data_IF_704969404983
#
_entry.id   IF_704969404983
#
_cell.length_a   1.000
_cell.length_b   1.000
_cell.length_c   1.000
_cell.angle_alpha   90.00
_cell.angle_beta   90.00
_cell.angle_gamma   90.00
#
_symmetry.space_group_name_H-M   'P 1'
#
loop_
_entity.id
_entity.type
_entity.pdbx_description
1 polymer ?
#
# COMPACT_ATOMS: atom_id res chain seq x y z
N UNK A 1 22.08 16.16 -6.16
CA UNK A 1 21.27 16.42 -7.39
C UNK A 1 19.82 15.64 -6.99
N UNK A 2 18.49 15.83 -7.49
CA UNK A 2 17.55 14.77 -8.00
C UNK A 2 17.79 14.86 -9.12
N UNK A 3 17.49 13.02 -9.64
CA UNK A 3 17.57 12.57 -10.82
C UNK A 3 16.44 12.94 -11.46
N UNK A 4 16.35 13.00 -12.82
CA UNK A 4 15.23 13.62 -13.56
C UNK A 4 14.01 12.72 -13.27
N UNK A 5 14.52 11.43 -13.85
CA UNK A 5 12.76 10.62 -13.01
C UNK A 5 12.22 10.75 -12.08
N UNK A 6 12.73 11.01 -11.27
CA UNK A 6 11.99 11.21 -9.58
C UNK A 6 10.76 12.60 -10.27
N UNK A 7 11.41 13.56 -10.85
CA UNK A 7 10.50 14.66 -10.70
C UNK A 7 9.12 14.74 -10.95
N UNK A 8 8.92 13.83 -12.57
CA UNK A 8 6.90 13.11 -12.50
C UNK A 8 6.72 12.33 -11.50
N UNK A 9 7.24 11.57 -10.69
CA UNK A 9 7.03 10.76 -9.42
C UNK A 9 6.86 11.38 -8.45
N UNK A 10 7.50 12.93 -8.21
CA UNK A 10 7.07 14.01 -7.33
C UNK A 10 5.66 13.90 -7.37
N UNK A 11 5.66 14.64 -8.80
CA UNK A 11 4.20 15.61 -8.97
C UNK A 11 2.94 14.63 -8.76
N UNK A 12 3.47 13.25 -9.39
CA UNK A 12 2.15 12.45 -9.39
C UNK A 12 1.61 12.04 -7.65
N UNK A 13 2.66 11.54 -7.06
CA UNK A 13 2.80 11.57 -5.34
C UNK A 13 1.97 12.67 -4.75
N UNK A 14 2.32 13.83 -4.57
CA UNK A 14 1.70 15.04 -4.66
C UNK A 14 0.00 15.21 -5.03
N UNK A 15 -0.44 15.00 -6.11
CA UNK A 15 -1.58 14.80 -6.77
C UNK A 15 -2.54 14.04 -5.97
N UNK A 16 -1.52 12.81 -5.53
CA UNK A 16 -2.55 11.59 -5.61
C UNK A 16 -2.71 11.75 -4.28
N UNK A 17 -1.96 12.29 -3.12
CA UNK A 17 -2.32 13.22 -1.70
C UNK A 17 -3.15 13.68 -1.97
N UNK A 18 -3.72 14.71 -2.53
CA UNK A 18 -4.58 15.52 -2.58
C UNK A 18 -5.83 14.81 -3.13
N UNK A 19 -5.75 13.61 -3.99
CA UNK A 19 -6.72 13.20 -4.35
C UNK A 19 -7.88 12.16 -3.62
N UNK A 20 -6.47 11.54 -3.06
CA UNK A 20 -6.82 10.52 -1.27
C UNK A 20 -7.58 11.63 -0.34
N UNK A 21 -7.51 12.87 0.07
CA UNK A 21 -7.81 13.63 0.94
C UNK A 21 -8.97 14.24 0.55
N UNK A 22 -9.55 14.33 -0.47
CA UNK A 22 -10.58 15.07 -1.10
C UNK A 22 -11.23 13.59 -1.15
N UNK A 23 -11.12 12.25 -1.65
CA UNK A 23 -11.80 10.91 -1.70
C UNK A 23 -12.47 10.88 0.23
N UNK A 24 -11.38 11.03 0.95
CA UNK A 24 -11.68 10.79 2.57
C UNK A 24 -12.46 11.71 2.22
N UNK A 25 -12.32 13.20 2.06
CA UNK A 25 -13.38 13.80 2.76
C UNK A 25 -14.83 13.92 2.03
N UNK A 26 -14.92 13.27 0.86
CA UNK A 26 -16.26 12.89 0.48
C UNK A 26 -16.76 12.07 1.26
N UNK A 27 -15.79 10.84 1.27
CA UNK A 27 -16.73 9.68 1.63
C UNK A 27 -17.31 9.95 3.73
N UNK A 28 -16.26 10.83 3.92
CA UNK A 28 -17.02 11.65 5.20
C UNK A 28 -17.77 11.86 5.14
N UNK A 29 -17.94 12.94 4.28
CA UNK A 29 -19.00 14.18 4.41
C UNK A 29 -20.18 13.75 4.09
N UNK A 30 -20.49 12.52 2.83
CA UNK A 30 -22.24 11.99 2.69
C UNK A 30 -22.46 10.81 3.29
N UNK A 31 -20.94 10.05 4.49
CA UNK A 31 -21.43 8.52 5.02
C UNK A 31 -22.50 9.15 5.77
N UNK A 32 -23.48 9.54 6.17
CA UNK A 32 -24.32 10.19 6.95
C UNK A 32 -25.57 9.35 6.06
N UNK A 33 -25.71 10.72 4.88
CA UNK A 33 -26.55 10.80 3.85
C UNK A 33 -26.75 9.72 2.91
N UNK A 34 -25.76 9.32 2.23
CA UNK A 34 -25.86 8.10 1.34
C UNK A 34 -25.25 6.79 1.49
N UNK A 35 -26.31 5.41 1.96
CA UNK A 35 -26.08 4.40 2.28
C UNK A 35 -24.75 3.84 1.64
N UNK A 36 -24.41 3.87 0.20
CA UNK A 36 -23.18 3.14 -0.08
C UNK A 36 -22.15 3.21 0.33
N UNK A 37 -21.88 4.63 0.78
CA UNK A 37 -20.77 5.40 1.37
C UNK A 37 -20.39 4.33 3.10
N UNK A 38 -21.15 3.62 3.72
CA UNK A 38 -21.46 3.10 4.51
C UNK A 38 -20.86 1.37 4.31
N UNK A 39 -20.48 1.13 3.22
CA UNK A 39 -20.50 -0.43 3.16
C UNK A 39 -18.51 -0.52 3.23
N UNK A 40 -18.34 -1.99 3.24
CA UNK A 40 -16.78 -2.37 4.19
C UNK A 40 -16.19 -1.79 3.09
N UNK A 41 -16.24 -1.43 1.86
CA UNK A 41 -15.45 -1.02 0.67
C UNK A 41 -14.76 0.19 0.97
N UNK A 42 -16.09 0.87 1.15
CA UNK A 42 -15.26 2.90 1.66
C UNK A 42 -14.40 2.29 2.54
N UNK A 43 -14.73 1.74 3.70
CA UNK A 43 -14.17 1.55 5.28
C UNK A 43 -12.85 1.45 4.77
N UNK A 44 -12.70 0.31 4.36
CA UNK A 44 -11.44 -0.34 3.70
C UNK A 44 -10.98 1.12 2.79
N UNK A 45 -11.06 1.32 1.96
CA UNK A 45 -10.52 2.39 1.54
C UNK A 45 -10.54 3.77 1.97
N UNK A 46 -10.89 3.90 2.96
CA UNK A 46 -10.83 5.05 4.40
C UNK A 46 -8.92 4.66 5.03
N UNK A 47 -9.32 3.34 5.56
CA UNK A 47 -8.18 2.93 5.85
C UNK A 47 -7.06 2.72 5.17
N UNK A 48 -7.01 2.47 4.21
CA UNK A 48 -6.09 2.02 2.61
C UNK A 48 -5.29 3.60 2.50
N UNK A 49 -6.09 4.07 2.47
CA UNK A 49 -5.92 6.10 2.11
C UNK A 49 -5.52 6.67 2.95
N UNK A 50 -5.64 6.15 4.20
CA UNK A 50 -4.51 6.90 5.41
C UNK A 50 -3.11 6.20 5.58
N UNK A 51 -3.15 4.66 5.06
CA UNK A 51 -1.64 4.48 4.77
C UNK A 51 -0.83 4.78 3.81
N UNK A 52 -1.39 4.83 2.77
CA UNK A 52 -0.99 5.45 1.67
C UNK A 52 -0.42 7.16 1.71
N UNK A 53 -1.66 7.56 2.01
CA UNK A 53 -0.72 9.11 2.46
C UNK A 53 0.29 9.44 3.44
N UNK A 54 0.29 8.62 4.38
CA UNK A 54 1.68 8.21 5.37
C UNK A 54 2.66 7.88 4.75
N UNK A 55 2.54 6.86 3.91
CA UNK A 55 4.00 6.10 2.85
C UNK A 55 4.30 7.44 2.31
N UNK A 56 3.64 7.66 1.31
CA UNK A 56 3.88 8.58 0.51
C UNK A 56 4.72 10.08 1.42
N UNK A 57 4.05 10.89 2.32
CA UNK A 57 4.76 11.40 2.66
C UNK A 57 6.10 11.40 3.31
N UNK A 58 6.37 10.34 4.25
CA UNK A 58 7.55 9.84 4.46
C UNK A 58 8.38 9.48 3.24
N UNK A 59 7.83 8.87 2.30
CA UNK A 59 8.80 8.79 1.16
C UNK A 59 9.04 10.27 0.64
N UNK A 60 8.03 10.96 0.23
CA UNK A 60 8.25 12.46 0.18
C UNK A 60 9.03 13.63 0.74
N UNK A 61 8.65 13.52 2.66
CA UNK A 61 9.45 14.42 3.48
C UNK A 61 10.76 14.27 3.87
N UNK A 62 10.78 12.69 4.08
CA UNK A 62 11.79 12.18 4.81
C UNK A 62 13.16 11.09 3.59
N UNK A 63 12.04 10.55 2.94
CA UNK A 63 13.32 9.23 2.48
C UNK A 63 13.74 10.38 1.22
N UNK A 64 13.32 10.74 0.51
CA UNK A 64 13.66 11.28 -0.34
C UNK A 64 14.59 12.90 -0.17
N UNK A 65 14.06 13.78 0.93
CA UNK A 65 15.10 14.72 1.21
C UNK A 65 16.55 13.97 1.65
N UNK A 66 16.59 12.97 2.39
CA UNK A 66 17.01 12.16 3.66
C UNK A 66 18.18 11.95 2.16
N UNK A 67 17.62 10.98 1.23
CA UNK A 67 18.81 9.93 0.08
C UNK A 67 19.22 11.12 -0.86
N UNK A 68 18.79 12.43 -0.98
CA UNK A 68 18.98 13.63 -1.78
C UNK A 68 19.86 14.63 -1.41
N UNK A 69 19.59 14.33 -0.33
CA UNK A 69 20.38 15.68 0.99
C UNK A 69 20.02 16.93 0.76
N UNK A 70 18.53 17.20 0.25
CA UNK A 70 17.43 17.82 -0.40
C UNK A 70 17.21 18.91 1.21
N UNK A 71 17.44 19.82 1.65
CA UNK A 71 17.13 21.18 2.51
C UNK A 71 18.26 20.53 3.65
N UNK A 72 18.99 19.50 3.41
CA UNK A 72 20.02 19.31 4.45
C UNK A 72 19.20 18.85 6.14
N UNK A 73 18.57 18.17 5.48
CA UNK A 73 17.49 17.68 7.12
C UNK A 73 17.83 16.47 7.89
N UNK A 74 19.08 15.94 7.28
CA UNK A 74 19.54 14.82 8.16
C UNK A 74 21.15 14.95 7.70
N UNK A 75 22.04 14.84 8.92
CA UNK A 75 23.25 14.85 9.18
C UNK A 75 24.21 13.32 9.26
N UNK A 76 24.83 12.86 9.18
CA UNK A 76 25.64 11.59 9.39
C UNK A 76 25.63 11.53 10.66
N UNK A 77 25.06 10.31 11.22
CA UNK A 77 24.68 10.13 12.73
C UNK A 77 25.21 8.63 12.55
N UNK A 78 26.56 8.19 13.93
CA UNK A 78 26.38 7.33 14.48
C UNK A 78 24.96 6.52 15.54
N UNK A 79 24.60 5.16 15.80
CA UNK A 79 23.92 4.77 16.20
C UNK A 79 22.29 5.70 16.52
N UNK A 80 21.82 6.14 15.52
CA UNK A 80 20.74 6.87 15.61
C UNK A 80 19.50 6.06 15.75
N UNK A 81 18.97 6.67 16.70
CA UNK A 81 17.26 6.01 16.97
C UNK A 81 16.10 6.62 16.13
N UNK A 82 16.29 7.98 15.48
CA UNK A 82 15.97 8.41 14.61
C UNK A 82 15.85 7.33 12.89
N UNK A 83 17.19 6.68 12.90
CA UNK A 83 17.33 6.20 11.74
C UNK A 83 16.59 4.70 11.59
N UNK A 84 17.06 4.14 12.99
CA UNK A 84 16.48 2.97 13.56
C UNK A 84 14.22 3.13 13.17
N UNK A 85 13.60 4.05 13.49
CA UNK A 85 12.50 4.23 13.82
C UNK A 85 12.11 4.56 12.52
N UNK A 86 12.82 5.20 11.44
CA UNK A 86 12.67 6.19 9.90
C UNK A 86 12.51 4.59 9.50
N UNK A 87 13.77 3.55 9.84
CA UNK A 87 13.56 2.19 8.90
C UNK A 87 12.28 1.26 9.05
N UNK A 88 12.06 1.25 10.59
CA UNK A 88 10.84 0.43 10.73
C UNK A 88 9.72 0.90 10.65
N UNK A 89 9.50 2.11 10.05
CA UNK A 89 8.37 3.04 9.77
C UNK A 89 7.85 3.01 8.56
N UNK A 90 8.66 3.11 7.77
CA UNK A 90 9.01 2.37 6.48
C UNK A 90 8.14 1.07 5.88
N UNK A 91 9.27 0.22 6.68
CA UNK A 91 8.72 -1.26 6.44
C UNK A 91 7.47 -1.36 7.26
N UNK A 92 7.26 -1.06 8.09
CA UNK A 92 5.63 -1.40 8.55
C UNK A 92 4.53 -1.05 7.70
N UNK A 93 4.77 0.31 7.55
CA UNK A 93 3.99 1.29 6.19
C UNK A 93 3.38 0.48 5.22
N UNK A 94 4.40 0.16 4.62
CA UNK A 94 4.63 -0.89 3.44
C UNK A 94 4.07 -2.42 3.35
N UNK A 95 4.43 -3.49 4.99
CA UNK A 95 3.55 -4.28 5.11
C UNK A 95 2.18 -4.44 5.32
N UNK A 96 1.69 -3.28 5.99
CA UNK A 96 0.46 -2.82 6.57
C UNK A 96 -0.21 -2.84 4.69
N UNK A 97 0.41 -1.83 4.03
CA UNK A 97 -0.39 -2.09 2.28
C UNK A 97 -0.63 -3.06 1.45
N UNK A 98 0.54 -4.25 2.18
CA UNK A 98 0.19 -5.91 1.28
C UNK A 98 -1.06 -6.47 2.36
N UNK A 99 -0.77 -6.55 3.22
CA UNK A 99 -1.86 -6.90 4.62
C UNK A 99 -3.09 -6.37 4.00
N UNK A 100 -3.38 -5.22 3.92
CA UNK A 100 -5.31 -4.51 3.69
C UNK A 100 -5.64 -5.21 2.39
N UNK A 101 -4.89 -5.62 1.92
CA UNK A 101 -5.16 -6.31 0.47
C UNK A 101 -6.27 -7.52 0.66
N UNK A 102 -6.06 -8.39 1.57
CA UNK A 102 -6.88 -9.39 2.35
C UNK A 102 -7.94 -9.13 2.85
N UNK A 103 -8.27 -8.18 3.70
CA UNK A 103 -9.72 -7.57 3.65
C UNK A 103 -10.31 -7.37 2.42
N UNK A 104 -9.39 -6.82 1.48
CA UNK A 104 -10.63 -6.18 0.27
C UNK A 104 -10.75 -7.26 -0.73
N UNK A 105 -9.77 -8.39 -0.44
CA UNK A 105 -10.17 -9.59 -1.16
C UNK A 105 -11.16 -10.65 -0.69
N UNK A 106 -11.58 -10.28 0.32
CA UNK A 106 -12.40 -11.27 1.41
C UNK A 106 -13.61 -10.20 1.00
N UNK A 107 -13.41 -9.22 1.37
CA UNK A 107 -15.32 -8.08 1.23
C UNK A 107 -15.56 -8.61 -0.19
N UNK A 108 -14.26 -8.28 -1.35
CA UNK A 108 -15.11 -8.55 -2.93
C UNK A 108 -15.64 -9.80 -2.70
N UNK A 109 -15.30 -11.07 -2.47
CA UNK A 109 -15.16 -12.31 -2.08
C UNK A 109 -16.86 -12.50 -1.81
N UNK A 110 -17.19 -11.87 -0.41
CA UNK A 110 -18.13 -11.99 0.41
C UNK A 110 -19.21 -11.47 -0.41
N UNK A 111 -19.31 -10.42 -0.87
CA UNK A 111 -20.49 -9.54 -1.69
C UNK A 111 -20.94 -10.42 -3.10
N UNK A 112 -19.79 -11.27 -3.38
CA UNK A 112 -20.25 -12.19 -4.43
C UNK A 112 -21.00 -13.12 -3.67
N UNK A 113 -20.49 -14.24 -3.13
CA UNK A 113 -21.07 -15.11 -2.78
C UNK A 113 -21.59 -15.54 -1.40
N UNK A 114 -22.00 -14.19 -0.57
CA UNK A 114 -22.77 -14.51 0.45
C UNK A 114 -23.80 -13.15 0.61
N UNK A 115 -24.67 -13.10 -0.34
CA UNK A 115 -25.08 -11.58 -0.11
C UNK A 115 -26.21 -11.55 0.91
N UNK A 116 -26.78 -12.65 1.52
CA UNK A 116 -27.59 -12.13 2.49
C UNK A 116 -26.46 -12.12 4.11
N UNK A 117 -25.87 -12.44 4.05
CA UNK A 117 -24.76 -12.28 5.46
C UNK A 117 -23.45 -11.52 5.19
N UNK A 118 -23.51 -10.61 3.83
CA UNK A 118 -22.51 -9.56 3.70
C UNK A 118 -22.31 -8.21 4.64
N UNK A 119 -23.17 -8.32 5.52
CA UNK A 119 -23.45 -7.16 6.01
C UNK A 119 -23.08 -7.27 7.53
N UNK A 120 -23.48 -8.43 7.89
CA UNK A 120 -22.44 -8.98 9.34
C UNK A 120 -21.03 -8.99 8.86
N UNK A 121 -20.28 -9.77 7.91
CA UNK A 121 -19.32 -10.50 7.39
C UNK A 121 -18.57 -8.92 7.36
N UNK A 122 -19.09 -7.97 6.41
CA UNK A 122 -18.59 -6.48 6.32
C UNK A 122 -18.12 -5.87 7.80
N UNK A 123 -19.13 -5.81 8.35
CA UNK A 123 -19.20 -5.43 9.91
C UNK A 123 -17.74 -6.01 10.75
N UNK A 124 -17.67 -7.18 11.13
CA UNK A 124 -16.42 -7.33 11.58
C UNK A 124 -15.25 -7.39 10.68
N UNK A 125 -15.05 -7.29 9.48
CA UNK A 125 -13.99 -7.26 8.80
C UNK A 125 -13.66 -5.42 9.22
N UNK A 126 -14.49 -4.68 9.31
CA UNK A 126 -14.24 -3.21 9.70
C UNK A 126 -13.84 -3.13 10.89
N UNK A 127 -13.95 -4.11 11.98
CA UNK A 127 -13.68 -3.87 13.19
C UNK A 127 -12.21 -4.57 13.49
N UNK A 128 -12.22 -5.86 13.06
CA UNK A 128 -10.69 -6.03 12.86
C UNK A 128 -9.63 -5.17 12.14
N UNK A 129 -9.85 -4.79 10.78
CA UNK A 129 -9.35 -3.56 10.59
C UNK A 129 -8.90 -2.46 11.76
N UNK A 130 -9.70 -1.91 12.29
CA UNK A 130 -9.54 -0.47 12.95
C UNK A 130 -8.92 -1.11 14.37
N UNK A 131 -9.27 -2.37 14.75
CA UNK A 131 -8.38 -3.23 15.99
C UNK A 131 -7.20 -3.67 15.56
N UNK A 132 -6.62 -3.85 14.77
CA UNK A 132 -5.13 -5.06 14.56
C UNK A 132 -4.17 -4.19 13.29
N UNK A 133 -4.64 -3.23 12.54
CA UNK A 133 -3.84 -2.39 12.00
C UNK A 133 -2.70 -1.37 12.62
N UNK A 134 -3.29 -0.62 13.35
CA UNK A 134 -2.28 0.23 14.25
C UNK A 134 -1.25 -0.46 15.39
N UNK A 135 -1.50 -1.98 15.10
CA UNK A 135 -0.82 -2.58 16.03
C UNK A 135 0.46 -3.32 15.27
N UNK A 136 0.16 -2.81 13.84
CA UNK A 136 2.01 -3.87 13.34
C UNK A 136 3.21 -2.36 13.35
N UNK A 137 2.41 -1.12 13.74
CA UNK A 137 3.75 -0.01 13.82
C UNK A 137 4.94 -0.54 15.00
N UNK A 138 4.48 -0.98 15.54
CA UNK A 138 5.49 -1.06 17.03
C UNK A 138 6.60 -2.10 16.71
N UNK A 139 5.87 -3.22 16.29
CA UNK A 139 6.78 -4.47 16.10
C UNK A 139 7.86 -4.28 15.26
N UNK A 140 7.15 -3.38 13.94
CA UNK A 140 8.22 -3.12 13.02
C UNK A 140 9.15 -2.23 13.07
N UNK A 141 8.79 -1.64 14.23
CA UNK A 141 10.36 -0.17 14.72
C UNK A 141 10.50 -1.21 15.51
N UNK A 142 10.13 -1.74 16.76
CA UNK A 142 11.00 -2.28 17.54
C UNK A 142 12.33 -2.97 16.90
N UNK A 143 12.24 -3.99 15.96
CA UNK A 143 12.94 -4.50 15.36
C UNK A 143 14.51 -3.40 15.47
N UNK A 144 14.53 -2.89 14.20
CA UNK A 144 15.58 -2.00 14.07
C UNK A 144 16.30 -1.20 15.34
N UNK A 145 15.88 -0.83 16.40
CA UNK A 145 15.65 -0.18 17.43
C UNK A 145 16.45 -1.04 18.15
N UNK A 146 16.46 -2.41 18.18
CA UNK A 146 17.16 -3.48 18.77
C UNK A 146 18.81 -3.51 18.32
N UNK A 147 19.12 -2.70 17.22
CA UNK A 147 20.12 -2.76 16.56
C UNK A 147 21.42 -1.28 16.27
N UNK A 148 21.97 -1.18 16.01
CA UNK A 148 22.97 -0.15 15.64
C UNK A 148 22.75 0.19 14.43
N UNK A 149 21.85 1.30 14.16
CA UNK A 149 21.48 1.53 12.80
C UNK A 149 21.83 2.86 12.51
N UNK A 150 22.39 3.43 11.61
CA UNK A 150 23.56 4.57 11.70
C UNK A 150 22.65 5.36 10.08
N UNK A 151 23.18 6.76 10.01
CA UNK A 151 22.61 7.48 8.84
C UNK A 151 24.47 7.80 8.77
N UNK A 152 24.95 7.33 7.44
CA UNK A 152 25.96 6.97 6.46
C UNK A 152 26.17 8.05 5.46
N UNK A 153 26.86 8.81 5.33
CA UNK A 153 26.44 9.34 4.19
C UNK A 153 26.88 8.85 2.45
N UNK A 154 26.30 9.57 1.60
CA UNK A 154 26.05 9.21 0.18
C UNK A 154 25.83 10.10 -0.49
N UNK A 155 26.76 10.55 -1.20
CA UNK A 155 26.95 11.65 -2.12
C UNK A 155 26.56 12.61 -1.21
N UNK A 156 26.09 13.65 -1.75
CA UNK A 156 25.20 14.57 -1.31
C UNK A 156 24.22 14.49 -0.57
N UNK A 157 23.56 13.37 0.05
CA UNK A 157 22.45 12.79 0.86
C UNK A 157 23.04 11.55 2.23
N UNK A 158 22.61 10.91 2.83
CA UNK A 158 22.43 10.47 3.79
C UNK A 158 21.67 8.82 3.82
N UNK A 159 22.34 7.88 3.59
CA UNK A 159 21.69 7.02 3.64
C UNK A 159 21.29 6.16 5.49
N UNK A 160 20.40 5.28 5.51
CA UNK A 160 20.56 4.54 6.01
C UNK A 160 21.29 3.03 6.06
N UNK A 161 21.76 3.00 7.75
CA UNK A 161 23.05 1.82 7.50
C UNK A 161 22.38 1.01 9.18
N UNK A 162 22.15 -0.29 8.24
CA UNK A 162 21.73 -1.08 9.05
C UNK A 162 22.63 -2.45 9.62
N UNK A 163 22.57 -3.09 10.38
CA UNK A 163 23.20 -4.45 10.36
C UNK A 163 22.38 -5.90 9.69
N UNK A 164 23.78 -6.44 9.10
CA UNK A 164 22.91 -7.41 7.93
C UNK A 164 21.76 -8.35 8.86
N UNK A 165 21.61 -8.40 9.94
CA UNK A 165 20.76 -9.22 10.83
C UNK A 165 19.69 -8.20 10.88
N UNK A 166 19.42 -7.29 10.89
CA UNK A 166 18.14 -5.94 11.35
C UNK A 166 17.68 -5.73 9.71
N UNK A 167 18.50 -5.85 8.60
CA UNK A 167 18.05 -5.83 7.53
C UNK A 167 17.13 -7.28 6.75
N UNK A 168 17.85 -8.38 7.30
CA UNK A 168 17.38 -9.58 7.06
C UNK A 168 16.35 -9.92 7.82
N UNK A 169 15.92 -9.70 8.57
CA UNK A 169 15.01 -10.02 9.73
C UNK A 169 13.14 -8.80 8.86
N UNK A 170 14.04 -7.24 8.47
CA UNK A 170 12.68 -6.58 8.31
C UNK A 170 12.22 -7.38 6.74
N UNK A 171 12.92 -7.73 6.07
CA UNK A 171 12.81 -8.07 4.73
C UNK A 171 11.94 -9.46 5.09
N UNK A 172 12.67 -10.16 5.77
CA UNK A 172 11.75 -12.05 5.76
C UNK A 172 10.21 -11.56 6.63
N UNK A 173 10.10 -10.12 7.44
CA UNK A 173 9.02 -9.83 7.48
C UNK A 173 7.66 -9.15 6.48
N UNK A 174 8.43 -8.34 5.90
CA UNK A 174 8.11 -8.02 4.62
C UNK A 174 7.60 -8.99 3.29
N UNK A 175 8.64 -9.95 3.50
CA UNK A 175 8.06 -10.72 2.57
C UNK A 175 6.97 -11.50 2.57
N UNK A 176 6.99 -12.29 4.01
CA UNK A 176 5.81 -12.85 4.79
C UNK A 176 4.55 -12.01 4.61
N UNK A 177 4.66 -10.85 4.68
CA UNK A 177 3.50 -10.16 4.44
C UNK A 177 2.57 -9.97 2.92
N UNK A 178 3.82 -9.96 1.96
CA UNK A 178 3.76 -9.75 0.27
C UNK A 178 3.19 -11.24 0.00
N UNK A 179 3.88 -12.07 0.61
CA UNK A 179 3.41 -13.60 0.12
C UNK A 179 1.91 -14.46 0.60
N UNK A 180 1.76 -13.59 1.46
CA UNK A 180 0.66 -14.16 2.45
C UNK A 180 -0.63 -13.72 1.87
N UNK A 181 -0.26 -12.17 1.50
CA UNK A 181 -1.37 -11.57 0.90
C UNK A 181 -1.43 -11.92 -0.85
N UNK A 182 -0.46 -12.08 -1.38
CA UNK A 182 -0.93 -12.77 -2.25
C UNK A 182 -1.60 -14.11 -2.60
N UNK A 183 -0.91 -15.14 -1.62
CA UNK A 183 -1.61 -16.82 -1.76
C UNK A 183 -3.21 -16.30 -0.95
N UNK A 184 -3.52 -15.51 -0.50
CA UNK A 184 -4.99 -14.98 -0.07
C UNK A 184 -5.84 -14.78 -1.28
N UNK A 185 -5.05 -13.45 -1.64
CA UNK A 185 -5.71 -12.09 -2.39
C UNK A 185 -6.01 -13.16 -3.85
N UNK A 186 -5.11 -14.02 -4.90
CA UNK A 186 -5.76 -14.47 -5.70
C UNK A 186 -6.27 -15.38 -5.99
N UNK A 187 -6.79 -16.45 -5.12
CA UNK A 187 -7.60 -17.20 -4.81
C UNK A 187 -9.35 -16.78 -4.95
N UNK A 188 -9.12 -15.83 -3.88
CA UNK A 188 -10.36 -14.60 -3.55
C UNK A 188 -10.64 -13.82 -4.99
N UNK A 189 -10.13 -13.02 -5.36
CA UNK A 189 -10.19 -12.13 -6.36
C UNK A 189 -10.57 -12.91 -7.82
N UNK A 190 -10.06 -14.19 -7.80
CA UNK A 190 -10.12 -15.29 -9.07
C UNK A 190 -11.86 -15.56 -8.57
N UNK A 191 -12.05 -16.16 -7.27
CA UNK A 191 -13.53 -16.59 -6.94
C UNK A 191 -14.73 -15.38 -7.29
N UNK A 192 -14.13 -14.24 -6.82
CA UNK A 192 -15.43 -13.60 -6.88
C UNK A 192 -15.64 -12.81 -8.46
N UNK A 193 -14.36 -13.32 -9.40
CA UNK A 193 -14.43 -12.09 -11.01
C UNK A 193 -15.48 -13.51 -11.47
N UNK A 194 -15.40 -15.04 -11.34
CA UNK A 194 -15.65 -15.96 -11.89
C UNK A 194 -17.54 -16.16 -11.30
N UNK A 195 -17.73 -15.79 -9.63
CA UNK A 195 -19.24 -15.36 -9.51
C UNK A 195 -19.53 -14.56 -9.54
N UNK A 196 -18.80 -13.16 -10.11
CA UNK A 196 -19.85 -11.86 -10.70
C UNK A 196 -20.31 -12.15 -12.22
N UNK A 197 -19.42 -12.66 -12.82
CA UNK A 197 -20.01 -13.44 -14.07
C UNK A 197 -21.77 -14.13 -14.45
N UNK A 198 -21.35 -15.00 -13.11
CA UNK A 198 -22.81 -15.71 -13.01
C UNK A 198 -23.87 -15.12 -12.21
N UNK A 199 -23.58 -13.82 -11.45
CA UNK A 199 -24.29 -13.17 -10.71
C UNK A 199 -25.24 -12.41 -11.54
N UNK A 200 -24.70 -11.91 -12.99
CA UNK A 200 -25.22 -10.92 -14.05
C UNK A 200 -26.14 -11.40 -14.76
N UNK A 201 -25.67 -12.94 -14.79
CA UNK A 201 -26.52 -13.12 -15.83
C UNK A 201 -28.00 -13.79 -15.28
N UNK A 202 -27.97 -14.03 -13.41
CA UNK A 202 -29.01 -15.05 -12.55
C UNK A 202 -30.00 -14.08 -11.95
N UNK A 203 -29.28 -12.60 -11.52
CA UNK A 203 -30.24 -11.52 -10.84
C UNK A 203 -30.94 -10.30 -11.11
N UNK A 204 -32.08 -10.13 -10.86
CA UNK A 204 -32.84 -9.26 -11.34
C UNK A 204 -32.03 -7.52 -11.07
N UNK A 205 -31.46 -7.39 -10.09
CA UNK A 205 -30.90 -5.96 -9.55
C UNK A 205 -29.37 -5.72 -10.28
N UNK A 206 -29.07 -5.76 -11.71
CA UNK A 206 -28.12 -5.29 -12.48
C UNK A 206 -27.46 -4.34 -11.93
N UNK A 207 -27.67 -3.40 -11.40
CA UNK A 207 -27.51 -2.06 -10.99
C UNK A 207 -26.44 -2.22 -9.91
N UNK A 208 -26.77 -3.11 -8.94
CA UNK A 208 -25.81 -3.49 -7.51
C UNK A 208 -24.54 -4.35 -8.08
N UNK A 209 -24.86 -5.16 -9.04
CA UNK A 209 -23.83 -6.45 -9.52
C UNK A 209 -22.95 -4.98 -10.80
N UNK A 210 -23.16 -3.91 -11.34
CA UNK A 210 -22.20 -3.79 -11.62
C UNK A 210 -21.88 -2.29 -10.97
N UNK A 211 -22.06 -1.96 -10.08
CA UNK A 211 -21.04 -1.20 -8.67
C UNK A 211 -20.06 -2.29 -8.33
N UNK A 212 -20.97 -3.62 -7.69
CA UNK A 212 -19.84 -4.13 -7.49
C UNK A 212 -18.20 -4.92 -7.87
N UNK A 213 -18.79 -4.88 -8.96
CA UNK A 213 -17.79 -5.18 -10.14
C UNK A 213 -16.94 -4.02 -10.38
N UNK A 214 -17.19 -2.43 -10.71
CA UNK A 214 -16.52 -1.57 -10.34
C UNK A 214 -15.71 -1.74 -8.99
N UNK A 215 -16.10 -1.81 -8.21
CA UNK A 215 -15.24 -2.02 -6.29
C UNK A 215 -14.16 -2.97 -6.78
N UNK A 216 -14.53 -4.34 -7.55
CA UNK A 216 -14.09 -5.31 -7.64
C UNK A 216 -12.73 -4.84 -8.70
N UNK A 217 -12.63 -4.33 -10.12
CA UNK A 217 -11.80 -3.66 -10.89
C UNK A 217 -11.06 -2.63 -9.87
N UNK A 218 -11.38 -1.84 -9.02
CA UNK A 218 -10.33 -1.04 -8.28
C UNK A 218 -9.55 -1.91 -7.36
N UNK A 219 -9.80 -2.70 -6.58
CA UNK A 219 -9.65 -3.64 -6.22
C UNK A 219 -8.37 -4.71 -6.71
N UNK A 220 -8.43 -5.18 -7.50
CA UNK A 220 -7.65 -5.80 -9.11
C UNK A 220 -6.01 -4.89 -9.09
N UNK A 221 -6.57 -3.20 -9.61
CA UNK A 221 -6.45 -2.77 -10.29
C UNK A 221 -4.90 -2.18 -9.07
N UNK A 222 -5.35 -1.99 -8.24
CA UNK A 222 -4.51 -1.48 -6.50
C UNK A 222 -3.61 -3.04 -6.24
N UNK A 223 -4.32 -4.14 -6.16
CA UNK A 223 -3.49 -5.49 -6.01
C UNK A 223 -2.71 -5.79 -7.11
N UNK A 224 -2.72 -5.67 -8.32
CA UNK A 224 -1.58 -5.93 -9.44
C UNK A 224 -0.21 -5.14 -9.25
N UNK A 225 -0.36 -4.35 -8.47
CA UNK A 225 0.92 -3.12 -8.22
C UNK A 225 1.99 -4.00 -6.96
N UNK A 226 1.50 -4.76 -5.72
CA UNK A 226 1.66 -5.18 -5.23
C UNK A 226 2.37 -6.29 -5.63
N UNK A 227 1.63 -7.26 -6.75
CA UNK A 227 2.47 -7.86 -6.88
C UNK A 227 3.75 -7.91 -7.95
N UNK A 228 3.51 -6.32 -8.66
CA UNK A 228 4.48 -5.99 -9.44
C UNK A 228 6.16 -6.01 -8.67
N UNK A 229 5.55 -5.28 -7.25
CA UNK A 229 6.49 -5.26 -6.35
C UNK A 229 6.99 -6.32 -5.91
N UNK A 230 6.26 -7.13 -5.17
CA UNK A 230 6.78 -8.31 -4.80
C UNK A 230 7.32 -9.55 -5.78
N UNK A 231 7.21 -9.33 -6.97
CA UNK A 231 8.08 -9.88 -8.34
C UNK A 231 9.50 -9.23 -8.40
N UNK A 232 9.36 -8.03 -7.98
CA UNK A 232 10.64 -7.07 -8.38
C UNK A 232 11.60 -7.19 -6.85
N UNK A 233 11.08 -6.98 -5.57
CA UNK A 233 12.01 -8.18 -4.14
C UNK A 233 12.37 -9.54 -4.74
N UNK A 234 11.58 -10.50 -5.23
CA UNK A 234 12.34 -11.53 -5.38
C UNK A 234 13.30 -11.57 -6.24
N UNK A 235 13.04 -10.80 -7.28
CA UNK A 235 14.23 -10.79 -8.42
C UNK A 235 15.78 -10.16 -8.11
N UNK A 236 15.38 -9.41 -7.05
CA UNK A 236 16.58 -8.60 -6.34
C UNK A 236 17.07 -9.75 -5.43
N UNK A 237 16.45 -10.66 -5.14
CA UNK A 237 17.11 -12.19 -3.84
C UNK A 237 17.53 -12.84 -4.74
N UNK A 238 16.94 -12.72 -5.86
CA UNK A 238 18.11 -14.04 -6.78
C UNK A 238 19.10 -13.10 -7.79
N UNK A 239 19.29 -12.08 -7.85
CA UNK A 239 20.28 -11.40 -8.21
C UNK A 239 21.68 -11.28 -7.51
N UNK A 240 20.84 -11.21 -6.38
CA UNK A 240 22.01 -11.03 -5.00
C UNK A 240 22.84 -12.32 -4.38
N UNK A 241 21.80 -13.22 -4.59
CA UNK A 241 22.21 -14.67 -4.58
C UNK A 241 23.58 -14.94 -5.71
N UNK A 242 22.54 -14.92 -6.86
CA UNK A 242 23.80 -15.52 -7.73
C UNK A 242 24.67 -14.45 -8.33
N UNK A 243 25.02 -13.24 -7.45
CA UNK A 243 26.54 -12.48 -7.62
C UNK A 243 26.37 -11.80 -9.42
N UNK A 244 25.40 -11.84 -10.15
CA UNK A 244 24.96 -11.36 -11.10
C UNK A 244 24.51 -9.52 -10.89
N UNK A 245 25.51 -8.67 -9.94
CA UNK A 245 25.07 -7.64 -9.30
C UNK A 245 24.85 -6.12 -10.29
N UNK A 246 25.80 -6.44 -11.20
CA UNK A 246 26.58 -5.57 -12.36
C UNK A 246 25.37 -5.04 -13.48
N UNK A 247 24.68 -6.28 -13.70
CA UNK A 247 23.98 -6.00 -15.24
C UNK A 247 22.27 -6.17 -15.15
N UNK A 248 21.83 -6.64 -13.98
CA UNK A 248 20.29 -6.57 -13.95
C UNK A 248 19.59 -5.53 -13.13
N UNK A 249 20.34 -4.96 -11.90
CA UNK A 249 20.16 -3.98 -10.97
C UNK A 249 20.17 -2.89 -11.48
N UNK A 250 17.87 -2.52 -11.71
CA UNK A 250 17.32 -1.58 -12.32
C UNK A 250 18.09 -0.54 -10.98
N UNK A 251 18.89 0.44 -11.31
CA UNK A 251 19.32 1.38 -9.87
C UNK A 251 18.38 1.47 -8.87
N UNK A 252 19.26 1.68 -7.93
CA UNK A 252 18.50 1.92 -6.56
C UNK A 252 17.23 3.02 -6.30
N UNK A 253 17.50 3.74 -7.09
CA UNK A 253 16.28 4.81 -7.40
C UNK A 253 14.30 3.99 -7.75
N UNK A 254 14.83 2.64 -8.32
CA UNK A 254 13.56 1.99 -8.94
C UNK A 254 13.41 1.50 -7.76
N UNK A 255 13.18 1.44 -6.44
CA UNK A 255 12.83 1.44 -4.83
C UNK A 255 11.63 2.10 -4.91
N UNK A 256 11.96 3.56 -4.92
CA UNK A 256 10.74 4.76 -5.18
C UNK A 256 9.41 4.65 -5.84
N UNK A 257 9.87 4.21 -6.95
CA UNK A 257 9.37 3.93 -8.41
C UNK A 257 7.68 2.94 -8.01
N UNK A 258 8.31 1.95 -7.73
CA UNK A 258 7.11 1.04 -6.90
C UNK A 258 6.13 1.01 -5.94
N UNK A 259 7.29 1.39 -5.09
CA UNK A 259 6.63 2.25 -3.60
C UNK A 259 5.37 3.19 -4.15
N UNK A 260 6.19 3.75 -4.36
CA UNK A 260 5.26 5.45 -4.40
C UNK A 260 3.99 4.91 -5.92
N UNK A 261 4.31 4.39 -6.94
CA UNK A 261 3.31 3.90 -7.16
C UNK A 261 2.04 3.12 -6.85
N UNK A 262 2.57 1.77 -6.22
CA UNK A 262 1.43 1.08 -5.29
C UNK A 262 0.37 2.32 -4.55
N UNK A 263 1.23 3.19 -3.59
CA UNK A 263 0.13 4.31 -2.88
C UNK A 263 -0.69 5.11 -4.14
N UNK A 264 -0.25 5.69 -5.47
CA UNK A 264 -0.44 6.36 -6.13
C UNK A 264 -1.79 5.36 -6.80
N UNK A 265 -1.76 4.51 -7.40
CA UNK A 265 -3.16 3.65 -8.12
C UNK A 265 -3.95 3.97 -7.63
N UNK A 266 -4.28 3.60 -6.44
CA UNK A 266 -5.85 3.60 -5.85
C UNK A 266 -6.79 5.15 -6.08
N UNK A 267 -6.26 5.67 -5.25
CA UNK A 267 -7.09 6.78 -5.53
C UNK A 267 -7.20 7.00 -7.19
N UNK A 268 -6.46 6.96 -7.90
CA UNK A 268 -6.53 7.15 -9.43
C UNK A 268 -7.62 6.18 -10.00
N UNK A 269 -7.82 4.55 -9.43
CA UNK A 269 -8.34 3.71 -10.17
C UNK A 269 -10.03 3.88 -9.99
N UNK A 270 -10.06 4.59 -8.22
CA UNK A 270 -11.15 5.16 -7.96
C UNK A 270 -11.84 6.07 -7.96
N UNK A 271 -11.24 7.12 -8.73
CA UNK A 271 -11.63 8.36 -9.39
C UNK A 271 -12.04 7.63 -11.00
N UNK A 272 -11.59 7.14 -11.36
CA UNK A 272 -11.69 6.52 -12.83
C UNK A 272 -12.96 5.28 -13.18
N UNK A 273 -13.09 4.80 -11.76
CA UNK A 273 -14.22 3.75 -11.88
C UNK A 273 -15.56 4.00 -11.49
N UNK A 274 -15.58 4.73 -9.82
CA UNK A 274 -16.25 4.85 -9.55
C UNK A 274 -16.89 6.31 -9.13
N UNK A 275 -18.40 5.80 -10.10
CA UNK A 275 -19.34 6.82 -10.35
C UNK A 275 -19.31 7.60 -9.02
N UNK A 276 -20.18 7.55 -8.01
CA UNK A 276 -20.46 7.66 -6.67
C UNK A 276 -19.24 8.79 -6.34
N UNK A 277 -18.11 8.46 -6.17
CA UNK A 277 -17.23 9.25 -5.61
C UNK A 277 -17.16 10.77 -7.03
N UNK A 278 -17.18 10.40 -7.96
CA UNK A 278 -16.96 11.73 -9.21
C UNK A 278 -18.40 12.40 -9.17
N UNK A 279 -20.14 12.01 -8.81
CA UNK A 279 -20.55 12.22 -8.31
C UNK A 279 -20.52 13.91 -7.43
N UNK A 280 -19.51 13.26 -6.18
CA UNK A 280 -19.90 13.76 -5.08
C UNK A 280 -18.14 14.96 -4.94
N UNK A 281 -17.82 14.88 -5.93
CA UNK A 281 -16.12 15.24 -6.15
C UNK A 281 -16.70 17.00 -7.02
#
# INVERSE_FOLDING_TARGET
SLPASHYPLLVIAWCSIVIHCLILGIILRFRSGVTSFRSAFFTLTLAQSVISIFLLLHTELLTRPRDFGLFQLFQPENHSILAAILLGCQTAQKSQLFLIQIPFAANRFTAFMAFASHNMTSRRLQISIIAHFPSFLPGFVAIPLNFNVSFVPQGDGVKLNAPREAIAMLSIAAQVCSWLSIVVCIPLYLAAAFRSRKMLFLHNNARYVKQERRHLVCALISFALVIVDSIRAFLLIIATVARVLDTILVPHHSRFHTTELMCCVQPWAMLACNVLIRKHL
#
